data_IF_303297802600
#
_entry.id   IF_303297802600
#
_cell.length_a   1.000
_cell.length_b   1.000
_cell.length_c   1.000
_cell.angle_alpha   90.00
_cell.angle_beta   90.00
_cell.angle_gamma   90.00
#
_symmetry.space_group_name_H-M   'P 1'
#
loop_
_entity.id
_entity.type
_entity.pdbx_description
1 polymer ?
#
# COMPACT_ATOMS: atom_id res chain seq x y z
N UNK A 1 22.27 -14.51 -13.18
CA UNK A 1 21.53 -14.07 -14.73
C UNK A 1 22.02 -14.13 -15.73
N UNK A 2 20.89 -14.74 -17.14
CA UNK A 2 21.53 -14.89 -18.09
C UNK A 2 19.71 -14.50 -18.75
N UNK A 3 20.49 -13.89 -19.99
CA UNK A 3 19.84 -13.48 -20.80
C UNK A 3 19.82 -12.64 -22.15
N UNK A 4 19.51 -11.89 -22.89
CA UNK A 4 19.35 -10.69 -24.08
C UNK A 4 18.57 -9.80 -24.30
N UNK A 5 18.82 -9.22 -24.70
CA UNK A 5 17.89 -7.58 -24.82
C UNK A 5 18.07 -7.29 -26.60
N UNK A 6 17.00 -6.68 -26.87
CA UNK A 6 16.73 -6.41 -28.11
C UNK A 6 16.32 -4.85 -28.20
N UNK A 7 16.71 -4.39 -28.82
CA UNK A 7 16.32 -2.57 -29.35
C UNK A 7 15.92 -3.40 -30.45
N UNK A 8 14.47 -2.86 -30.98
CA UNK A 8 13.39 -2.65 -31.66
C UNK A 8 13.75 -1.52 -33.10
N UNK A 9 14.34 -0.06 -32.54
CA UNK A 9 14.34 0.69 -33.21
C UNK A 9 15.50 0.08 -34.18
N UNK A 10 16.95 0.16 -33.60
CA UNK A 10 18.44 -0.42 -33.69
C UNK A 10 18.51 -1.72 -34.50
N UNK A 11 17.73 -2.58 -33.66
CA UNK A 11 17.80 -4.11 -34.00
C UNK A 11 19.43 -4.40 -33.19
N UNK A 12 20.13 -3.56 -32.15
CA UNK A 12 21.17 -3.94 -31.73
C UNK A 12 20.62 -5.04 -30.78
N UNK A 13 21.47 -6.01 -30.42
CA UNK A 13 21.40 -6.99 -29.50
C UNK A 13 22.79 -7.10 -28.94
N UNK A 14 22.38 -7.39 -27.81
CA UNK A 14 23.29 -7.34 -26.04
C UNK A 14 22.75 -8.48 -25.46
N UNK A 15 23.66 -8.54 -24.87
CA UNK A 15 23.36 -10.13 -23.45
C UNK A 15 23.95 -9.59 -22.27
N UNK A 16 23.66 -11.16 -21.44
CA UNK A 16 24.60 -11.10 -20.22
C UNK A 16 24.29 -12.86 -20.15
N UNK A 17 25.97 -12.59 -19.42
CA UNK A 17 25.88 -14.29 -18.49
C UNK A 17 26.90 -14.13 -17.50
N UNK A 18 26.09 -14.07 -16.40
CA UNK A 18 26.52 -13.54 -14.95
C UNK A 18 26.22 -14.47 -13.90
N UNK A 19 26.92 -14.47 -13.29
CA UNK A 19 27.13 -15.47 -12.11
C UNK A 19 27.36 -15.09 -10.63
N UNK A 20 26.29 -14.86 -9.20
CA UNK A 20 26.97 -14.67 -8.39
C UNK A 20 26.83 -15.41 -6.99
N UNK A 21 27.40 -15.38 -6.12
CA UNK A 21 27.93 -16.29 -5.37
C UNK A 21 27.69 -15.47 -3.90
N UNK A 22 27.07 -15.54 -2.80
CA UNK A 22 26.53 -15.15 -1.59
C UNK A 22 26.63 -13.72 -2.14
N UNK A 23 25.53 -13.31 -2.96
CA UNK A 23 25.39 -11.73 -3.17
C UNK A 23 26.59 -11.28 -3.86
N UNK A 24 27.53 -11.22 -3.84
CA UNK A 24 28.46 -10.76 -4.53
C UNK A 24 28.88 -11.44 -6.08
N UNK A 25 29.24 -10.72 -7.08
CA UNK A 25 29.65 -11.13 -8.28
C UNK A 25 30.67 -12.07 -8.13
N UNK A 26 30.61 -13.23 -8.87
CA UNK A 26 31.66 -14.39 -8.87
C UNK A 26 32.29 -14.49 -10.23
N UNK A 27 31.35 -14.57 -11.30
CA UNK A 27 31.89 -14.71 -12.76
C UNK A 27 30.88 -14.14 -13.90
N UNK A 28 31.63 -13.49 -14.78
CA UNK A 28 31.09 -13.19 -15.66
C UNK A 28 31.48 -13.23 -17.34
N UNK A 29 30.67 -13.43 -18.12
CA UNK A 29 31.35 -13.97 -19.72
C UNK A 29 30.92 -12.05 -20.07
N UNK A 30 32.43 -11.27 -20.57
CA UNK A 30 32.35 -10.55 -21.74
C UNK A 30 32.21 -10.95 -23.10
N UNK A 31 31.16 -10.54 -23.87
CA UNK A 31 30.60 -11.21 -24.76
C UNK A 31 31.39 -10.01 -25.89
N UNK A 32 32.24 -9.13 -25.79
CA UNK A 32 33.09 -8.49 -26.43
C UNK A 32 34.07 -9.24 -26.85
N UNK A 33 34.67 -10.02 -26.33
CA UNK A 33 35.85 -10.91 -26.02
C UNK A 33 35.75 -11.97 -26.47
N UNK A 34 34.47 -12.74 -25.61
CA UNK A 34 34.25 -14.34 -25.10
C UNK A 34 34.90 -14.72 -24.83
N UNK A 35 35.32 -14.14 -23.56
CA UNK A 35 36.70 -14.46 -22.09
C UNK A 35 35.21 -14.42 -21.26
N UNK A 36 35.88 -15.18 -19.91
CA UNK A 36 35.10 -15.05 -18.71
C UNK A 36 35.83 -14.38 -17.97
N UNK A 37 35.35 -13.04 -17.29
CA UNK A 37 35.93 -12.81 -15.78
C UNK A 37 35.14 -12.86 -14.91
N UNK A 38 36.36 -12.99 -14.28
CA UNK A 38 36.53 -13.34 -12.32
C UNK A 38 36.77 -12.09 -11.83
N UNK A 39 35.48 -11.69 -11.08
CA UNK A 39 36.09 -10.27 -10.34
C UNK A 39 35.92 -10.85 -8.82
N UNK A 40 36.33 -12.23 -8.37
CA UNK A 40 36.58 -12.51 -7.31
C UNK A 40 37.89 -14.15 -7.31
N UNK A 41 38.53 -13.98 -6.62
CA UNK A 41 39.75 -14.88 -6.47
C UNK A 41 39.36 -16.37 -7.03
N UNK A 42 38.38 -16.88 -6.44
CA UNK A 42 37.79 -18.29 -5.76
C UNK A 42 37.26 -18.59 -7.17
N UNK A 43 36.80 -17.29 -8.19
CA UNK A 43 36.62 -17.78 -9.79
C UNK A 43 37.37 -17.81 -10.45
N UNK A 44 38.56 -17.72 -10.17
CA UNK A 44 39.90 -17.56 -11.15
C UNK A 44 39.84 -19.50 -11.82
N UNK A 45 39.86 -20.26 -10.86
CA UNK A 45 39.98 -21.83 -11.27
C UNK A 45 38.86 -22.00 -12.56
N UNK A 46 37.36 -21.43 -12.06
CA UNK A 46 36.20 -22.04 -13.00
C UNK A 46 36.59 -20.89 -14.46
N UNK A 47 37.00 -19.78 -14.16
CA UNK A 47 37.27 -18.70 -15.39
C UNK A 47 38.39 -19.52 -16.15
N UNK A 48 39.33 -20.01 -15.60
CA UNK A 48 40.38 -21.17 -16.46
C UNK A 48 39.88 -22.31 -16.88
N UNK A 49 38.68 -22.85 -16.49
CA UNK A 49 38.54 -24.13 -16.80
C UNK A 49 37.60 -23.83 -18.00
N UNK A 50 36.45 -22.63 -18.20
CA UNK A 50 35.58 -22.36 -19.08
C UNK A 50 36.15 -21.30 -20.21
N UNK A 51 37.27 -20.48 -19.94
CA UNK A 51 37.89 -20.18 -20.93
C UNK A 51 38.30 -21.31 -22.11
N UNK A 52 39.19 -22.67 -21.36
CA UNK A 52 39.44 -23.18 -22.36
C UNK A 52 38.57 -24.29 -23.07
N UNK A 53 36.92 -24.23 -22.63
CA UNK A 53 35.87 -24.73 -23.24
C UNK A 53 35.33 -24.22 -25.01
N UNK A 54 36.19 -24.98 -25.71
CA UNK A 54 35.72 -23.51 -26.85
C UNK A 54 34.70 -24.18 -27.41
N UNK A 55 33.88 -25.42 -27.32
CA UNK A 55 32.67 -25.94 -27.41
C UNK A 55 31.74 -25.09 -26.92
N UNK A 56 31.58 -24.78 -25.85
CA UNK A 56 30.91 -24.03 -24.48
C UNK A 56 30.88 -22.71 -25.52
N UNK A 57 31.83 -22.04 -25.50
CA UNK A 57 32.03 -20.77 -26.06
C UNK A 57 31.59 -20.42 -27.25
N UNK A 58 31.65 -21.05 -28.27
CA UNK A 58 30.91 -21.43 -29.45
C UNK A 58 29.32 -21.43 -29.35
N UNK A 59 28.98 -22.45 -28.57
CA UNK A 59 27.08 -22.56 -28.28
C UNK A 59 26.78 -20.75 -27.80
N UNK A 60 27.74 -20.41 -26.88
CA UNK A 60 27.34 -19.32 -25.87
C UNK A 60 27.17 -18.47 -27.12
N UNK A 61 27.96 -18.40 -27.98
CA UNK A 61 28.11 -17.15 -29.34
C UNK A 61 27.00 -17.33 -30.29
N UNK A 62 26.58 -18.38 -30.25
CA UNK A 62 25.22 -18.37 -30.98
C UNK A 62 23.60 -18.61 -30.50
N UNK A 63 24.14 -18.57 -29.01
CA UNK A 63 23.14 -18.59 -28.03
C UNK A 63 22.55 -16.96 -28.20
N UNK A 64 23.65 -16.39 -27.92
CA UNK A 64 23.43 -15.02 -27.42
C UNK A 64 23.24 -13.87 -29.29
N UNK A 65 23.87 -14.48 -29.95
CA UNK A 65 23.77 -13.46 -31.44
C UNK A 65 22.66 -14.20 -32.10
N UNK A 66 21.94 -15.62 -32.02
CA UNK A 66 20.80 -15.80 -33.17
C UNK A 66 19.57 -16.13 -32.39
N UNK A 67 19.59 -17.64 -31.20
CA UNK A 67 19.02 -18.14 -30.56
C UNK A 67 17.86 -17.00 -29.78
N UNK A 68 18.70 -16.52 -28.53
CA UNK A 68 18.07 -15.94 -27.35
C UNK A 68 17.08 -14.81 -28.18
N UNK A 69 17.64 -13.66 -29.30
CA UNK A 69 17.08 -12.62 -29.68
C UNK A 69 15.76 -12.98 -30.66
N UNK A 70 15.96 -14.09 -31.30
CA UNK A 70 15.24 -15.00 -31.92
C UNK A 70 13.52 -15.47 -31.25
N UNK A 71 14.30 -16.16 -30.20
CA UNK A 71 12.89 -16.01 -28.77
C UNK A 71 12.63 -15.34 -28.19
N UNK A 72 12.96 -13.95 -28.07
CA UNK A 72 12.49 -12.82 -27.69
C UNK A 72 11.57 -12.54 -28.78
N UNK A 73 12.38 -11.99 -29.63
CA UNK A 73 11.21 -11.14 -30.80
C UNK A 73 9.92 -11.66 -30.99
N UNK A 74 9.86 -13.54 -30.60
CA UNK A 74 8.71 -14.42 -30.73
C UNK A 74 7.88 -14.14 -29.51
N UNK A 75 7.97 -14.42 -28.56
CA UNK A 75 7.58 -13.82 -27.36
C UNK A 75 6.82 -12.42 -27.21
N UNK A 76 7.99 -11.48 -27.93
CA UNK A 76 7.19 -9.82 -27.73
C UNK A 76 6.14 -10.05 -28.51
N UNK A 77 6.10 -10.87 -29.78
CA UNK A 77 4.83 -10.93 -31.36
C UNK A 77 3.46 -11.69 -29.94
N UNK A 78 3.84 -12.57 -29.67
CA UNK A 78 2.85 -13.37 -28.81
C UNK A 78 1.83 -12.91 -28.11
N UNK A 79 3.21 -11.79 -26.99
CA UNK A 79 2.69 -11.35 -25.92
C UNK A 79 2.46 -9.87 -26.09
N UNK A 80 2.37 -9.49 -27.58
CA UNK A 80 2.51 -7.85 -27.55
C UNK A 80 0.89 -7.20 -27.03
N UNK A 81 -0.02 -7.89 -26.76
CA UNK A 81 -1.16 -7.25 -26.47
C UNK A 81 -1.50 -7.19 -24.64
N UNK A 82 -0.17 -8.21 -23.46
CA UNK A 82 -0.32 -7.65 -22.04
C UNK A 82 1.03 -6.96 -22.20
N UNK A 83 2.20 -6.92 -23.39
CA UNK A 83 3.41 -6.06 -22.62
C UNK A 83 3.30 -4.31 -22.92
N UNK A 84 2.41 -4.42 -24.28
CA UNK A 84 1.84 -2.64 -24.92
C UNK A 84 0.88 -2.53 -24.64
N UNK A 85 0.14 -3.00 -23.18
CA UNK A 85 -1.32 -2.45 -22.74
C UNK A 85 -0.61 -1.50 -21.12
N UNK A 86 -1.72 -0.41 -21.47
CA UNK A 86 -1.22 0.83 -20.66
C UNK A 86 -2.57 1.02 -19.54
N UNK A 87 -2.43 0.84 -18.27
CA UNK A 87 -3.45 0.35 -17.66
C UNK A 87 -3.00 1.68 -16.45
N UNK A 88 -4.54 2.75 -16.35
CA UNK A 88 -3.86 3.92 -15.64
C UNK A 88 -4.70 3.24 -14.54
N UNK A 89 -3.80 3.78 -13.14
CA UNK A 89 -4.19 3.59 -11.90
C UNK A 89 -5.72 3.75 -11.69
N UNK A 90 -6.36 3.21 -10.09
CA UNK A 90 -7.08 3.93 -9.51
C UNK A 90 -6.26 4.70 -8.66
N UNK A 91 -6.15 6.62 -8.00
CA UNK A 91 -6.14 6.85 -6.94
C UNK A 91 -6.93 7.06 -6.06
N UNK A 92 -6.37 7.13 -4.50
CA UNK A 92 -7.23 7.05 -3.55
C UNK A 92 -6.24 7.54 -2.39
N UNK A 93 -7.06 8.74 -1.74
CA UNK A 93 -6.03 9.41 -0.31
C UNK A 93 -6.34 8.79 0.80
N UNK A 94 -5.90 8.28 1.88
CA UNK A 94 -5.57 7.45 3.04
C UNK A 94 -5.18 8.25 3.98
N UNK A 95 -5.41 7.99 5.04
CA UNK A 95 -5.42 8.57 6.24
C UNK A 95 -5.58 7.74 7.46
N UNK A 96 -4.43 6.94 8.08
CA UNK A 96 -5.02 6.73 9.36
C UNK A 96 -5.34 6.46 10.78
N UNK A 97 -5.25 8.03 11.31
CA UNK A 97 -5.68 9.01 12.28
C UNK A 97 -5.03 10.49 11.83
N UNK A 98 -6.27 11.00 12.30
CA UNK A 98 -6.63 13.10 12.22
C UNK A 98 -5.14 13.40 12.12
N UNK A 99 -4.35 12.80 13.31
CA UNK A 99 -2.68 13.28 12.83
C UNK A 99 -1.67 12.66 12.28
N UNK A 100 -1.86 11.54 11.76
CA UNK A 100 -0.98 10.80 10.60
C UNK A 100 -0.99 11.36 9.75
N UNK A 101 0.15 10.68 8.72
CA UNK A 101 0.36 11.62 7.25
C UNK A 101 -0.96 11.01 6.53
N UNK A 102 -0.93 12.08 5.52
CA UNK A 102 -1.90 11.46 4.22
C UNK A 102 -1.19 11.02 3.30
N UNK A 103 -1.76 9.25 2.78
CA UNK A 103 -0.81 8.30 1.81
C UNK A 103 -1.73 8.87 0.31
N UNK A 104 -1.27 9.61 -0.31
CA UNK A 104 -1.68 9.41 -1.84
C UNK A 104 -1.20 8.25 -2.55
N UNK A 105 -2.25 6.97 -2.46
CA UNK A 105 -2.11 5.54 -3.18
C UNK A 105 -2.58 5.35 -4.46
N UNK A 106 -1.72 5.23 -5.61
CA UNK A 106 -2.06 4.68 -6.83
C UNK A 106 -1.58 3.12 -7.10
N UNK A 107 -2.88 2.38 -7.78
CA UNK A 107 -2.42 0.90 -8.20
C UNK A 107 -3.52 0.49 -9.08
N UNK A 108 -3.15 -0.50 -9.38
CA UNK A 108 -3.70 -1.17 -10.75
C UNK A 108 -3.13 -0.54 -12.12
N UNK A 109 -1.24 -0.04 -12.00
CA UNK A 109 -0.94 0.60 -13.22
C UNK A 109 -0.46 -0.11 -13.74
N UNK A 110 0.22 0.41 -15.38
CA UNK A 110 0.88 -0.99 -15.93
C UNK A 110 1.57 0.17 -17.22
N UNK A 111 3.06 0.20 -17.56
CA UNK A 111 3.80 -0.15 -16.84
C UNK A 111 4.46 0.05 -15.40
N UNK A 112 5.62 -0.50 -15.28
CA UNK A 112 6.21 0.12 -13.90
C UNK A 112 7.11 0.98 -13.80
N UNK A 113 6.94 1.98 -14.94
CA UNK A 113 7.52 3.24 -14.99
C UNK A 113 6.69 4.66 -15.03
N UNK A 114 6.32 4.70 -13.42
CA UNK A 114 5.89 5.87 -13.09
C UNK A 114 6.48 6.37 -12.21
N UNK A 115 5.48 8.12 -11.88
CA UNK A 115 6.23 8.60 -10.73
C UNK A 115 4.61 9.53 -10.07
N UNK A 116 5.22 9.33 -9.02
CA UNK A 116 4.19 10.03 -7.58
C UNK A 116 5.19 11.59 -7.40
N UNK A 117 4.22 12.12 -7.16
CA UNK A 117 4.61 13.28 -6.01
C UNK A 117 3.14 14.02 -5.76
N UNK A 118 3.91 15.31 -4.57
CA UNK A 118 3.13 16.21 -3.94
C UNK A 118 3.47 17.62 -4.46
N UNK A 119 2.33 18.51 -4.69
CA UNK A 119 2.35 19.72 -5.27
C UNK A 119 1.58 20.88 -4.38
N UNK A 120 1.52 22.22 -3.82
CA UNK A 120 1.13 22.80 -3.19
C UNK A 120 1.48 24.10 -4.29
N UNK A 121 0.16 24.68 -4.67
CA UNK A 121 0.18 25.88 -5.29
C UNK A 121 0.56 25.33 -6.82
N UNK A 122 0.84 24.09 -7.44
CA UNK A 122 1.33 23.86 -8.47
C UNK A 122 2.86 23.82 -8.42
N UNK A 123 3.32 23.90 -7.41
CA UNK A 123 4.80 24.03 -7.00
C UNK A 123 5.06 22.02 -6.38
N UNK A 124 6.23 21.44 -7.28
CA UNK A 124 6.35 20.12 -6.27
C UNK A 124 7.02 19.43 -4.90
N UNK A 125 6.55 18.92 -4.03
CA UNK A 125 6.97 19.44 -2.43
C UNK A 125 8.42 18.26 -2.49
N UNK A 126 9.23 18.66 -1.63
CA UNK A 126 10.58 17.83 -1.08
C UNK A 126 10.33 17.60 0.07
N UNK A 127 10.09 18.12 0.84
CA UNK A 127 10.14 18.47 2.42
C UNK A 127 8.62 17.54 2.55
N UNK A 128 9.24 17.22 3.78
CA UNK A 128 8.04 16.53 4.76
C UNK A 128 6.64 15.40 3.72
N UNK A 129 7.72 15.12 2.57
CA UNK A 129 7.22 13.77 1.87
C UNK A 129 7.92 12.43 1.88
N UNK A 130 7.74 11.78 2.19
CA UNK A 130 8.36 10.43 1.84
C UNK A 130 7.19 9.40 0.43
N UNK A 131 8.10 9.81 -0.27
CA UNK A 131 8.00 8.93 -1.79
C UNK A 131 8.12 7.11 -1.40
N UNK A 132 7.44 6.63 -1.34
CA UNK A 132 7.34 4.67 -1.53
C UNK A 132 7.56 4.09 -2.78
N UNK A 133 8.48 3.17 -3.10
CA UNK A 133 8.82 2.31 -3.93
C UNK A 133 7.49 2.19 -4.73
N UNK A 134 7.70 1.74 -5.85
CA UNK A 134 6.62 0.84 -7.04
C UNK A 134 6.97 -1.03 -6.69
N UNK A 135 5.63 -0.83 -6.12
CA UNK A 135 5.33 -2.37 -5.34
C UNK A 135 4.54 -2.96 -6.98
N UNK A 136 5.09 -4.78 -6.75
CA UNK A 136 4.05 -5.65 -8.15
C UNK A 136 2.77 -5.87 -7.29
N UNK A 137 1.61 -6.15 -8.17
CA UNK A 137 0.48 -6.42 -7.79
C UNK A 137 0.30 -8.34 -8.14
N UNK A 138 -0.50 -8.93 -7.75
CA UNK A 138 -0.98 -10.41 -8.20
C UNK A 138 -0.90 -10.43 -9.66
N UNK A 139 -1.87 -9.63 -9.85
CA UNK A 139 -2.45 -9.51 -11.57
C UNK A 139 -1.70 -9.14 -12.52
N UNK A 140 -0.22 -8.54 -12.16
CA UNK A 140 0.79 -8.47 -12.76
C UNK A 140 0.86 -6.35 -13.11
N UNK A 141 -0.23 -6.05 -12.82
CA UNK A 141 -0.10 -4.22 -12.62
C UNK A 141 0.81 -4.10 -11.41
N UNK A 142 1.00 -2.94 -11.08
CA UNK A 142 1.51 -2.19 -10.25
C UNK A 142 0.55 -1.02 -8.38
N UNK A 143 1.84 -0.54 -7.93
CA UNK A 143 1.20 0.20 -6.66
C UNK A 143 2.28 0.89 -6.40
N UNK A 144 2.09 2.12 -6.16
CA UNK A 144 2.91 3.45 -5.31
C UNK A 144 2.03 4.46 -4.59
N UNK A 145 3.17 5.08 -3.41
CA UNK A 145 2.41 5.39 -2.44
C UNK A 145 3.08 6.90 -2.46
N UNK A 146 2.84 7.89 -1.86
CA UNK A 146 3.73 9.17 -1.43
C UNK A 146 2.85 9.85 -0.03
N UNK A 147 3.49 9.53 0.78
CA UNK A 147 3.08 10.31 2.21
C UNK A 147 3.37 11.71 2.43
N UNK A 148 2.35 12.58 2.73
CA UNK A 148 2.81 14.03 2.74
C UNK A 148 2.47 13.74 4.69
N UNK A 149 3.15 14.79 5.11
CA UNK A 149 3.09 15.30 6.60
C UNK A 149 2.41 16.75 6.44
N UNK A 150 1.60 17.05 6.82
CA UNK A 150 0.43 18.27 6.59
C UNK A 150 1.16 19.20 7.51
N UNK A 151 1.61 20.59 7.19
CA UNK A 151 2.51 21.14 8.31
C UNK A 151 1.55 22.43 8.23
N UNK A 152 -0.45 22.93 7.63
CA UNK A 152 -0.98 23.44 7.91
C UNK A 152 -2.40 23.59 7.65
N UNK A 153 -3.22 23.72 7.83
CA UNK A 153 -5.22 23.08 7.62
C UNK A 153 -4.90 24.03 6.75
N UNK A 154 -4.13 24.29 5.49
CA UNK A 154 -4.19 24.63 3.96
C UNK A 154 -4.76 23.32 2.88
N UNK A 155 -5.66 22.52 3.38
CA UNK A 155 -5.50 21.36 2.60
C UNK A 155 -5.66 21.29 1.26
N UNK A 156 -7.00 22.32 0.70
CA UNK A 156 -7.48 22.44 -0.68
C UNK A 156 -6.12 22.92 -1.77
N UNK A 157 -4.45 23.63 -1.17
CA UNK A 157 -3.85 23.87 -1.87
C UNK A 157 -3.10 23.10 -1.93
N UNK A 158 -3.21 21.40 -1.79
CA UNK A 158 -2.35 20.86 -1.92
C UNK A 158 -2.99 19.86 -3.08
N UNK A 159 -2.13 19.33 -4.04
CA UNK A 159 -2.47 18.01 -4.30
C UNK A 159 -1.47 16.88 -4.91
N UNK A 160 -2.32 15.55 -5.05
CA UNK A 160 -1.22 14.32 -5.85
C UNK A 160 -1.18 13.86 -6.63
N UNK A 161 -0.12 14.08 -7.58
CA UNK A 161 0.50 13.83 -8.83
C UNK A 161 0.60 12.96 -9.11
N UNK A 162 0.20 11.62 -10.17
CA UNK A 162 0.86 10.63 -10.92
C UNK A 162 0.67 10.70 -12.32
N UNK A 163 2.28 10.34 -12.85
CA UNK A 163 2.52 10.22 -14.24
C UNK A 163 3.29 9.27 -14.16
N UNK A 164 2.00 8.66 -15.79
CA UNK A 164 2.66 6.72 -16.11
C UNK A 164 3.24 7.20 -17.43
N UNK A 165 4.46 6.52 -17.50
CA UNK A 165 5.23 6.57 -18.83
C UNK A 165 4.58 6.47 -20.21
N UNK A 166 4.85 6.80 -20.81
CA UNK A 166 3.52 6.98 -22.42
C UNK A 166 2.82 7.56 -22.66
N UNK A 167 2.14 8.19 -20.88
CA UNK A 167 0.81 8.84 -21.25
C UNK A 167 1.25 10.03 -20.95
N UNK A 168 0.25 11.31 -21.93
CA UNK A 168 0.69 12.82 -21.67
C UNK A 168 0.17 13.16 -20.52
N UNK A 169 -0.98 12.71 -19.90
CA UNK A 169 -2.35 13.38 -19.41
C UNK A 169 -1.80 12.94 -17.69
N UNK A 170 -1.51 13.64 -16.84
CA UNK A 170 -1.40 13.70 -15.24
C UNK A 170 -2.52 13.06 -14.91
N UNK A 171 -2.78 12.31 -13.79
CA UNK A 171 -3.81 12.28 -12.69
C UNK A 171 -3.30 12.83 -11.55
N UNK A 172 -4.07 14.23 -11.29
CA UNK A 172 -4.04 14.85 -10.23
C UNK A 172 -5.48 14.77 -9.41
N UNK A 173 -4.81 14.65 -7.93
CA UNK A 173 -6.32 14.14 -6.87
C UNK A 173 -5.52 15.13 -5.95
N UNK A 174 -6.80 16.39 -5.72
CA UNK A 174 -6.82 17.39 -4.77
C UNK A 174 -6.88 16.75 -3.58
N UNK A 175 -6.01 16.81 -2.78
CA UNK A 175 -6.14 17.13 -1.43
C UNK A 175 -8.00 17.65 -0.56
N UNK A 176 -8.67 16.41 -0.58
CA UNK A 176 -9.77 17.59 -0.08
C UNK A 176 -9.95 16.47 1.04
N UNK A 177 -10.47 16.80 2.37
CA UNK A 177 -10.68 16.40 3.62
C UNK A 177 -11.86 14.95 3.40
N UNK A 178 -13.14 15.16 2.50
CA UNK A 178 -13.92 14.64 2.10
C UNK A 178 -13.52 13.36 1.40
N UNK A 179 -12.71 13.37 1.17
CA UNK A 179 -12.28 12.18 -0.19
C UNK A 179 -11.45 11.00 0.67
N UNK A 180 -10.99 11.89 1.56
CA UNK A 180 -9.89 10.83 2.24
C UNK A 180 -10.82 9.21 3.07
N UNK A 181 -9.92 8.16 3.04
CA UNK A 181 -10.56 6.98 3.50
C UNK A 181 -10.06 7.38 4.67
N UNK A 182 -10.33 6.92 5.48
CA UNK A 182 -9.92 5.93 6.64
C UNK A 182 -11.07 4.98 7.45
N UNK A 183 -10.21 4.20 8.38
CA UNK A 183 -10.86 3.35 9.05
C UNK A 183 -11.03 3.93 11.08
N UNK A 184 -10.58 5.16 10.66
CA UNK A 184 -10.51 5.62 12.11
C UNK A 184 -11.60 5.89 12.71
N UNK A 185 -11.96 5.13 13.85
CA UNK A 185 -13.41 5.68 14.77
C UNK A 185 -12.95 6.44 15.92
N UNK A 186 -13.52 7.81 15.53
CA UNK A 186 -13.73 8.66 16.55
C UNK A 186 -14.21 8.34 18.51
N UNK A 187 -12.90 7.96 19.36
CA UNK A 187 -13.41 7.50 20.36
C UNK A 187 -14.38 7.75 21.11
N UNK A 188 -14.63 9.25 21.30
CA UNK A 188 -15.30 10.47 21.34
C UNK A 188 -17.24 10.03 21.48
N UNK A 189 -16.83 9.85 20.26
CA UNK A 189 -18.47 9.32 19.63
C UNK A 189 -18.94 7.95 20.21
N UNK A 190 -18.08 7.13 20.65
CA UNK A 190 -18.22 5.76 21.53
C UNK A 190 -18.16 5.78 22.52
N UNK A 191 -17.82 7.05 23.37
CA UNK A 191 -17.44 7.08 24.86
C UNK A 191 -19.00 7.79 25.02
N UNK A 192 -19.45 8.52 24.29
CA UNK A 192 -20.43 9.88 24.96
C UNK A 192 -21.91 9.13 24.93
N UNK A 193 -22.25 8.47 23.77
CA UNK A 193 -23.41 7.37 24.08
C UNK A 193 -23.29 6.24 25.13
N UNK A 194 -21.76 5.54 25.61
CA UNK A 194 -21.79 4.80 26.68
C UNK A 194 -22.48 5.76 28.14
N UNK A 195 -21.66 6.74 28.45
CA UNK A 195 -21.44 8.14 29.69
C UNK A 195 -23.33 7.97 29.73
N UNK A 196 -23.70 8.31 28.74
CA UNK A 196 -25.49 8.94 28.66
C UNK A 196 -26.04 7.48 29.19
N UNK A 197 -26.15 6.19 28.68
CA UNK A 197 -26.25 5.05 29.27
C UNK A 197 -26.72 4.92 30.61
N UNK A 198 -25.23 4.57 31.05
CA UNK A 198 -24.77 4.62 32.57
C UNK A 198 -25.71 5.54 33.30
N UNK A 199 -25.62 6.91 32.90
CA UNK A 199 -26.36 8.35 33.72
C UNK A 199 -27.94 7.67 33.64
N UNK A 200 -28.34 7.24 32.60
CA UNK A 200 -29.94 7.48 32.73
C UNK A 200 -30.22 6.08 33.65
N UNK A 201 -29.39 5.12 33.60
CA UNK A 201 -29.61 3.74 34.23
C UNK A 201 -29.16 4.02 35.87
N UNK A 202 -28.44 4.90 36.29
CA UNK A 202 -28.16 5.19 37.67
C UNK A 202 -29.30 5.94 38.07
N UNK A 203 -30.41 7.16 37.21
CA UNK A 203 -31.25 7.92 37.49
C UNK A 203 -32.01 6.91 37.83
N UNK A 204 -32.56 6.06 37.14
CA UNK A 204 -33.75 4.80 37.02
C UNK A 204 -33.63 4.53 38.08
N UNK A 205 -32.41 4.15 38.94
CA UNK A 205 -32.11 3.21 39.99
C UNK A 205 -32.50 4.06 41.06
N UNK A 206 -32.00 5.30 41.32
CA UNK A 206 -32.44 6.49 42.22
C UNK A 206 -33.77 6.29 42.19
N UNK A 207 -34.45 6.52 41.21
CA UNK A 207 -35.90 6.94 40.98
C UNK A 207 -36.62 5.65 41.49
N UNK A 208 -36.15 4.34 41.26
CA UNK A 208 -36.84 3.40 42.08
C UNK A 208 -36.56 2.94 43.40
N UNK A 209 -35.18 3.27 43.52
CA UNK A 209 -34.67 3.52 45.39
C UNK A 209 -36.15 4.76 45.90
N UNK A 210 -36.30 5.68 45.11
CA UNK A 210 -37.02 7.00 45.58
C UNK A 210 -38.58 6.37 45.66
N UNK A 211 -39.21 5.63 45.14
CA UNK A 211 -40.48 5.18 44.32
C UNK A 211 -40.79 3.85 46.12
N UNK A 212 -39.59 2.93 46.12
CA UNK A 212 -39.58 2.04 47.16
C UNK A 212 -39.45 2.72 48.58
N UNK A 213 -39.12 3.49 49.07
CA UNK A 213 -39.16 4.41 50.28
C UNK A 213 -40.32 5.10 50.15
N UNK A 214 -40.68 5.76 49.46
CA UNK A 214 -42.40 6.56 49.25
C UNK A 214 -43.60 5.64 49.51
N UNK A 215 -43.66 4.46 48.97
CA UNK A 215 -44.22 3.23 49.40
C UNK A 215 -44.39 2.62 50.53
N UNK A 216 -43.31 2.50 51.13
CA UNK A 216 -43.07 1.77 52.27
C UNK A 216 -43.20 3.11 53.46
N UNK A 217 -43.14 4.10 53.20
CA UNK A 217 -43.69 5.03 54.02
C UNK A 217 -45.13 4.76 54.22
N UNK A 218 -45.47 5.13 52.92
CA UNK A 218 -47.58 4.39 53.38
C UNK A 218 -48.29 3.14 53.49
N UNK A 219 -47.13 2.43 53.46
CA UNK A 219 -47.92 0.96 54.08
C UNK A 219 -47.43 1.24 55.65
N UNK A 220 -46.78 2.16 56.62
CA UNK A 220 -46.93 2.13 58.19
C UNK A 220 -47.89 3.31 58.38
N UNK A 221 -48.96 3.74 57.72
CA UNK A 221 -49.78 4.56 57.99
C UNK A 221 -51.32 3.70 58.18
N UNK A 222 -51.16 2.07 58.16
CA UNK A 222 -52.50 1.77 58.16
C UNK A 222 -52.23 0.34 58.77
N UNK A 223 -51.66 0.48 59.98
CA UNK A 223 -51.25 0.02 61.11
C UNK A 223 -51.49 0.19 62.04
N UNK A 224 -52.30 -0.19 63.08
CA UNK A 224 -52.84 -0.44 64.95
C UNK A 224 -54.48 0.03 65.09
N UNK A 225 -54.88 -0.42 65.46
CA UNK A 225 -56.48 -2.06 65.68
C UNK A 225 -57.47 -1.96 66.14
N UNK A 226 -58.34 -3.08 66.36
CA UNK A 226 -59.50 -3.05 66.09
C UNK A 226 -59.91 -2.37 67.69
N UNK A 227 -61.19 -1.94 68.13
CA UNK A 227 -62.01 -1.83 69.16
C UNK A 227 -63.49 -2.32 68.91
N UNK A 228 -63.83 -3.32 69.55
CA UNK A 228 -65.54 -3.42 69.53
C UNK A 228 -65.90 -2.04 70.26
N UNK A 229 -67.18 -2.04 70.30
CA UNK A 229 -68.33 -1.41 71.37
C UNK A 229 -69.92 -1.53 71.07
N UNK A 230 -69.86 -2.76 72.04
CA UNK A 230 -71.29 -3.38 72.51
C UNK A 230 -71.89 -1.94 72.76
N UNK A 231 -73.03 -1.60 72.71
CA UNK A 231 -74.08 -1.14 73.45
C UNK A 231 -75.21 -1.91 73.55
N UNK A 232 -75.77 -2.30 75.20
CA UNK A 232 -76.84 -2.36 75.71
C UNK A 232 -77.75 -1.08 76.11
N UNK A 233 -79.12 -1.25 75.56
CA UNK A 233 -79.82 -2.11 76.69
C UNK A 233 -81.48 -1.76 76.74
N UNK A 234 -82.59 -2.46 77.23
CA UNK A 234 -84.16 -2.08 77.15
C UNK A 234 -84.42 -2.19 75.73
#
# INVERSE_FOLDING_TARGET
MVGCEWDDETGDVNGYDQYGYDGEDFIVLDLKTWTWVAPQQQAVVTKQKWDKDKAQLEYLKYYFTDECPDWLKKFVNYGRSSLMRTDLPTVSLLQKTPSSRVTCHATGFYPNRAMMFWRKDGEELHEDVDKGEILPNHDGSFQISADLQLPSDDWGKYDCVFQLSGVKEDIVTKLDKREIKTNYVNPMNTVIPIIAIIAALVLLGLAVIGYKKYRGRKSSCETSPENSSELAEN
#
